data_IF_362407458327
#
_entry.id   IF_362407458327
#
_cell.length_a   1.000
_cell.length_b   1.000
_cell.length_c   1.000
_cell.angle_alpha   90.00
_cell.angle_beta   90.00
_cell.angle_gamma   90.00
#
_symmetry.space_group_name_H-M   'P 1'
#
loop_
_entity.id
_entity.type
_entity.pdbx_description
1 polymer ?
#
# COMPACT_ATOMS: atom_id res chain seq x y z
N UNK A 1 -13.91 -3.81 28.47
CA UNK A 1 -14.65 -5.12 29.07
C UNK A 1 -14.25 -6.49 28.85
N UNK A 2 -14.08 -7.37 30.03
CA UNK A 2 -13.75 -8.52 29.76
C UNK A 2 -14.37 -9.48 29.20
N UNK A 3 -15.73 -9.42 29.40
CA UNK A 3 -16.89 -9.87 28.58
C UNK A 3 -16.75 -10.10 26.91
N UNK A 4 -16.24 -9.56 26.20
CA UNK A 4 -15.80 -9.39 24.93
C UNK A 4 -14.80 -9.45 24.28
N UNK A 5 -14.69 -10.43 23.45
CA UNK A 5 -13.55 -10.50 22.37
C UNK A 5 -13.41 -9.89 21.34
N UNK A 6 -13.28 -8.68 21.22
CA UNK A 6 -13.12 -7.46 20.51
C UNK A 6 -12.49 -8.06 18.82
N UNK A 7 -11.22 -8.34 18.85
CA UNK A 7 -11.01 -9.27 17.56
C UNK A 7 -12.27 -10.12 16.74
N UNK A 8 -12.36 -11.34 17.75
CA UNK A 8 -13.58 -12.01 17.17
C UNK A 8 -14.78 -11.54 16.91
N UNK A 9 -15.20 -10.57 17.69
CA UNK A 9 -16.19 -9.74 17.03
C UNK A 9 -16.08 -8.59 15.85
N UNK A 10 -15.05 -7.95 15.83
CA UNK A 10 -15.11 -7.27 14.36
C UNK A 10 -14.56 -8.16 13.24
N UNK A 11 -13.86 -9.62 13.23
CA UNK A 11 -13.71 -10.29 12.61
C UNK A 11 -14.80 -10.99 12.02
N UNK A 12 -16.01 -11.40 12.80
CA UNK A 12 -17.17 -12.06 12.46
C UNK A 12 -17.64 -10.97 11.91
N UNK A 13 -18.55 -9.48 12.61
CA UNK A 13 -18.91 -8.66 11.53
C UNK A 13 -18.40 -8.19 10.23
N UNK A 14 -16.82 -8.35 10.04
CA UNK A 14 -16.47 -7.99 8.73
C UNK A 14 -16.79 -9.09 8.33
N UNK A 15 -16.46 -10.51 8.27
CA UNK A 15 -17.06 -11.51 7.61
C UNK A 15 -18.42 -11.80 7.21
N UNK A 16 -19.31 -11.72 7.77
CA UNK A 16 -20.71 -11.54 7.50
C UNK A 16 -20.91 -10.45 6.48
N UNK A 17 -20.49 -9.85 5.93
CA UNK A 17 -20.18 -8.63 5.08
C UNK A 17 -20.02 -9.44 3.86
N UNK A 18 -18.83 -10.07 3.74
CA UNK A 18 -18.37 -10.76 2.62
C UNK A 18 -16.95 -10.59 2.52
N UNK A 19 -16.32 -9.76 3.81
CA UNK A 19 -14.95 -9.39 3.54
C UNK A 19 -14.11 -10.58 3.83
N UNK A 20 -12.53 -10.34 3.29
CA UNK A 20 -11.43 -11.00 3.80
C UNK A 20 -11.13 -10.47 5.17
N UNK A 21 -10.84 -11.32 5.71
CA UNK A 21 -9.86 -10.95 7.08
C UNK A 21 -8.26 -10.66 6.82
N UNK A 22 -8.05 -9.53 7.67
CA UNK A 22 -6.37 -9.32 7.46
C UNK A 22 -6.26 -8.78 8.76
N UNK A 23 -5.26 -9.78 9.72
CA UNK A 23 -5.18 -9.12 10.88
C UNK A 23 -3.24 -8.82 11.08
N UNK A 24 -3.29 -7.55 11.10
CA UNK A 24 -2.20 -7.08 11.60
C UNK A 24 -1.50 -7.56 13.02
N UNK A 25 -0.25 -7.73 13.22
CA UNK A 25 0.23 -8.84 14.71
C UNK A 25 1.69 -7.90 14.64
N UNK A 26 2.07 -7.04 15.80
CA UNK A 26 3.39 -6.39 15.95
C UNK A 26 3.86 -7.02 16.59
N UNK A 27 5.08 -8.27 15.91
CA UNK A 27 5.57 -8.91 16.93
C UNK A 27 6.53 -8.83 17.72
N UNK A 28 7.10 -7.35 18.03
CA UNK A 28 7.79 -6.80 19.33
C UNK A 28 6.26 -6.66 20.08
N UNK A 29 6.34 -6.91 21.55
CA UNK A 29 5.59 -6.43 22.45
C UNK A 29 6.39 -5.69 23.60
N UNK A 30 6.22 -3.87 23.43
CA UNK A 30 6.15 -3.64 24.49
C UNK A 30 6.08 -3.23 25.65
N UNK A 31 4.50 -4.00 26.16
CA UNK A 31 3.90 -4.27 27.31
C UNK A 31 4.74 -5.53 27.92
N UNK A 32 4.88 -6.59 27.11
CA UNK A 32 5.25 -7.63 27.79
C UNK A 32 6.44 -7.37 28.60
N UNK A 33 7.05 -7.69 29.73
CA UNK A 33 7.52 -8.24 30.83
C UNK A 33 9.19 -9.01 30.28
N UNK A 34 8.45 -9.61 29.59
CA UNK A 34 9.34 -10.59 28.47
C UNK A 34 10.07 -9.88 27.55
N UNK A 35 9.82 -9.28 27.07
CA UNK A 35 10.49 -8.06 25.84
C UNK A 35 10.91 -7.14 25.99
N UNK A 36 10.17 -6.56 27.34
CA UNK A 36 10.82 -5.34 28.24
C UNK A 36 11.10 -5.35 29.61
N UNK A 37 12.09 -6.00 29.69
CA UNK A 37 12.52 -6.22 31.63
C UNK A 37 12.35 -4.94 32.25
N UNK A 38 11.44 -5.05 33.12
CA UNK A 38 11.14 -3.61 34.19
C UNK A 38 12.52 -3.19 35.04
N UNK A 39 13.13 -3.90 35.11
CA UNK A 39 14.43 -3.47 35.83
C UNK A 39 15.46 -2.83 35.13
N UNK A 40 15.44 -3.16 33.59
CA UNK A 40 16.53 -2.64 33.39
C UNK A 40 16.15 -1.19 32.14
N UNK A 41 16.39 -0.20 31.81
CA UNK A 41 16.14 1.03 31.06
C UNK A 41 16.08 0.45 29.65
N UNK A 42 14.85 1.15 29.24
CA UNK A 42 14.19 0.78 27.46
C UNK A 42 14.97 1.78 26.48
N UNK A 43 16.15 0.75 25.82
CA UNK A 43 16.93 1.51 24.91
C UNK A 43 15.89 2.31 23.45
N UNK A 44 15.39 1.06 23.05
CA UNK A 44 14.24 2.11 22.21
C UNK A 44 13.14 1.05 21.86
N UNK A 45 13.17 0.38 20.15
CA UNK A 45 12.39 -0.69 19.78
C UNK A 45 12.86 -2.07 20.15
N UNK A 46 13.83 -2.45 20.57
CA UNK A 46 14.21 -3.46 20.55
C UNK A 46 14.46 -3.89 22.30
N UNK A 47 14.52 -5.18 22.36
CA UNK A 47 14.47 -5.59 23.62
C UNK A 47 15.98 -4.84 24.84
N UNK A 48 15.49 -4.84 25.77
CA UNK A 48 16.60 -3.99 26.50
C UNK A 48 17.19 -4.93 27.48
N UNK A 49 18.04 -6.52 26.79
CA UNK A 49 18.90 -7.43 28.06
C UNK A 49 19.39 -8.01 26.60
N UNK A 50 20.56 -8.92 27.03
CA UNK A 50 21.28 -9.29 26.05
C UNK A 50 20.67 -11.49 26.05
N UNK A 51 19.58 -11.68 25.44
CA UNK A 51 19.34 -13.20 25.27
C UNK A 51 20.15 -14.14 25.64
N UNK A 52 21.68 -13.93 25.55
CA UNK A 52 22.40 -15.17 26.41
C UNK A 52 22.54 -14.72 27.53
N UNK A 53 22.13 -13.45 28.10
CA UNK A 53 22.35 -13.62 29.59
C UNK A 53 21.29 -14.19 30.52
N UNK A 54 20.01 -13.91 29.60
CA UNK A 54 18.48 -14.20 30.06
C UNK A 54 17.56 -14.90 29.26
N UNK A 55 17.93 -16.28 28.61
CA UNK A 55 17.67 -16.90 27.76
C UNK A 55 16.06 -18.16 27.93
N UNK A 56 16.09 -17.66 29.71
CA UNK A 56 14.43 -17.99 29.95
C UNK A 56 13.52 -16.67 29.51
N UNK A 57 13.83 -15.85 29.77
CA UNK A 57 13.33 -14.48 29.60
C UNK A 57 12.62 -14.33 27.75
N UNK A 58 13.70 -14.84 26.67
CA UNK A 58 13.56 -14.93 25.57
C UNK A 58 12.86 -15.97 25.49
N UNK A 59 12.71 -17.04 25.85
CA UNK A 59 11.54 -18.52 25.93
C UNK A 59 10.44 -17.76 26.37
N UNK A 60 10.03 -17.12 27.39
CA UNK A 60 8.83 -17.12 27.69
C UNK A 60 8.39 -15.87 26.70
N UNK A 61 8.63 -14.91 26.17
CA UNK A 61 8.93 -14.00 25.58
C UNK A 61 8.16 -14.95 23.91
N UNK A 62 8.74 -15.42 23.71
CA UNK A 62 8.67 -16.22 22.09
C UNK A 62 7.46 -17.34 22.34
N UNK A 63 7.12 -18.10 23.27
CA UNK A 63 6.09 -19.04 23.80
C UNK A 63 4.61 -18.08 23.79
N UNK A 64 5.07 -16.62 24.26
CA UNK A 64 4.05 -15.41 24.69
C UNK A 64 3.03 -15.80 23.39
N UNK A 65 4.26 -15.01 22.45
CA UNK A 65 4.41 -14.76 20.80
C UNK A 65 3.61 -16.35 20.34
N UNK A 66 4.00 -16.56 20.40
CA UNK A 66 3.41 -18.45 19.83
C UNK A 66 2.18 -18.75 20.27
N UNK A 67 2.18 -18.50 21.48
CA UNK A 67 0.33 -18.15 21.81
C UNK A 67 -0.59 -17.49 20.95
N UNK A 68 -0.49 -16.34 21.00
CA UNK A 68 -1.32 -15.22 20.66
C UNK A 68 -1.52 -15.47 19.24
N UNK A 69 0.06 -15.80 18.32
CA UNK A 69 -0.44 -16.22 16.60
C UNK A 69 -1.38 -17.32 16.48
N UNK A 70 -1.04 -18.85 17.39
CA UNK A 70 -2.16 -19.53 17.58
C UNK A 70 -3.21 -19.12 17.69
N UNK A 71 -3.44 -18.47 18.35
CA UNK A 71 -5.26 -17.85 18.92
C UNK A 71 -5.86 -17.38 17.59
N UNK A 72 -5.00 -16.17 17.55
CA UNK A 72 -5.34 -15.72 15.91
C UNK A 72 -5.95 -16.48 15.03
N UNK A 73 -5.05 -17.35 14.76
CA UNK A 73 -5.36 -18.37 12.95
C UNK A 73 -5.98 -20.26 14.09
N UNK A 74 -6.66 -19.77 14.78
CA UNK A 74 -7.23 -21.34 15.65
C UNK A 74 -9.13 -20.45 15.76
N UNK A 75 -8.69 -19.28 16.82
CA UNK A 75 -10.45 -19.13 17.39
C UNK A 75 -10.77 -18.62 16.58
N UNK A 76 -10.65 -17.54 16.05
CA UNK A 76 -11.46 -16.43 15.72
C UNK A 76 -11.68 -16.57 13.76
N UNK A 77 -11.87 -17.97 13.19
CA UNK A 77 -12.34 -18.24 12.22
C UNK A 77 -11.27 -17.82 11.19
N UNK A 78 -11.58 -18.36 9.56
CA UNK A 78 -10.30 -17.81 8.78
C UNK A 78 -9.37 -16.75 8.71
N UNK A 79 -8.25 -16.85 8.86
CA UNK A 79 -7.77 -15.39 8.83
C UNK A 79 -7.06 -15.69 6.94
N UNK A 80 -7.31 -14.67 6.27
CA UNK A 80 -7.25 -15.04 5.02
C UNK A 80 -5.73 -14.06 5.05
N UNK A 81 -4.89 -12.65 5.50
CA UNK A 81 -4.39 -12.49 5.63
C UNK A 81 -3.47 -12.37 7.31
N UNK A 82 -2.31 -12.65 6.80
CA UNK A 82 -1.60 -12.48 8.46
C UNK A 82 -0.45 -11.60 8.47
N UNK A 83 -0.29 -10.41 8.46
CA UNK A 83 0.51 -9.05 8.51
C UNK A 83 1.02 -8.88 9.64
N UNK A 84 2.42 -9.44 9.72
CA UNK A 84 3.48 -9.21 10.53
C UNK A 84 4.18 -7.93 10.87
N UNK A 85 4.22 -7.12 11.81
CA UNK A 85 5.11 -6.30 11.90
C UNK A 85 6.31 -6.21 12.61
N UNK A 86 7.46 -5.37 12.50
CA UNK A 86 8.92 -5.28 13.47
C UNK A 86 9.81 -6.44 13.09
N UNK A 87 10.05 -5.82 11.67
CA UNK A 87 11.11 -6.56 11.13
C UNK A 87 12.27 -6.89 12.21
N UNK A 88 12.41 -6.12 13.19
CA UNK A 88 13.95 -6.30 13.72
C UNK A 88 13.85 -7.21 15.20
N UNK A 89 12.30 -8.52 15.06
CA UNK A 89 12.35 -9.96 15.31
C UNK A 89 11.94 -10.54 13.79
N UNK A 90 13.04 -11.32 14.13
CA UNK A 90 12.45 -12.21 12.69
C UNK A 90 11.81 -13.97 12.67
N UNK A 91 11.14 -14.34 12.13
CA UNK A 91 10.53 -15.24 12.19
C UNK A 91 10.91 -16.59 12.79
N UNK A 92 12.12 -16.84 12.60
CA UNK A 92 12.90 -17.84 12.90
C UNK A 92 13.09 -17.56 14.42
N UNK A 93 13.65 -16.23 15.03
CA UNK A 93 13.31 -16.05 16.65
C UNK A 93 12.19 -16.47 17.21
N UNK A 94 11.08 -16.32 16.47
CA UNK A 94 9.60 -16.90 16.96
C UNK A 94 9.12 -18.15 16.59
N UNK A 95 10.01 -18.97 16.20
CA UNK A 95 9.48 -20.49 14.98
C UNK A 95 7.98 -20.04 14.05
N UNK A 96 7.68 -19.12 13.60
CA UNK A 96 6.92 -18.56 12.68
C UNK A 96 6.27 -19.56 11.97
N UNK A 97 7.74 -20.15 11.00
CA UNK A 97 6.86 -21.70 10.34
C UNK A 97 6.61 -22.46 10.88
N UNK A 98 6.33 -23.13 11.99
CA UNK A 98 5.31 -23.68 12.31
C UNK A 98 4.37 -23.43 12.53
N UNK A 99 3.79 -22.19 12.92
CA UNK A 99 2.57 -21.46 13.10
C UNK A 99 2.23 -21.55 11.79
N UNK A 100 2.71 -21.00 10.86
CA UNK A 100 2.50 -20.87 9.32
C UNK A 100 2.04 -22.07 8.52
N UNK A 101 2.66 -22.96 9.05
CA UNK A 101 2.70 -24.18 8.33
C UNK A 101 1.35 -24.80 8.78
N UNK A 102 1.26 -25.19 10.35
CA UNK A 102 0.02 -25.34 10.61
C UNK A 102 -1.50 -24.36 10.32
N UNK A 103 -1.22 -23.07 10.28
CA UNK A 103 -2.54 -21.95 9.63
C UNK A 103 -2.71 -22.83 8.42
N UNK A 104 -2.05 -22.78 7.65
CA UNK A 104 -2.23 -23.11 6.65
C UNK A 104 -2.32 -24.31 5.94
N UNK A 105 -2.50 -25.65 7.17
CA UNK A 105 -3.26 -26.81 6.79
C UNK A 105 -4.62 -26.38 6.83
N UNK A 106 -4.93 -25.48 7.89
CA UNK A 106 -6.35 -24.92 8.16
C UNK A 106 -7.01 -24.24 7.09
N UNK A 107 -5.94 -23.06 6.67
CA UNK A 107 -6.83 -22.30 6.07
C UNK A 107 -5.57 -22.41 4.67
N UNK A 108 -5.51 -22.93 3.85
CA UNK A 108 -4.63 -23.18 2.36
C UNK A 108 -4.13 -21.51 1.41
N UNK A 109 -5.41 -20.66 1.72
CA UNK A 109 -5.52 -19.66 1.03
C UNK A 109 -4.58 -18.56 1.69
N UNK A 110 -4.49 -18.51 2.92
CA UNK A 110 -3.85 -17.90 3.70
C UNK A 110 -2.65 -17.33 3.40
N UNK A 111 -2.68 -15.89 2.97
CA UNK A 111 -1.16 -15.49 2.90
C UNK A 111 -0.28 -14.39 4.24
N UNK A 112 1.10 -14.48 3.91
CA UNK A 112 1.68 -13.67 5.21
C UNK A 112 2.45 -12.79 4.63
N UNK A 113 2.73 -11.72 5.14
CA UNK A 113 3.61 -10.27 5.24
C UNK A 113 4.37 -11.13 6.56
N UNK A 114 5.79 -11.02 6.34
CA UNK A 114 6.79 -10.38 7.52
C UNK A 114 7.82 -9.61 7.51
N UNK A 115 7.08 -8.55 7.85
CA UNK A 115 7.47 -6.80 7.10
C UNK A 115 9.33 -6.75 7.31
N UNK A 116 9.60 -6.29 6.32
CA UNK A 116 11.41 -6.11 5.74
C UNK A 116 11.97 -7.28 6.25
N UNK A 117 11.27 -8.46 6.42
CA UNK A 117 12.16 -9.55 6.47
C UNK A 117 11.90 -10.61 5.22
N UNK A 118 12.52 -10.18 3.77
CA UNK A 118 12.36 -11.20 3.00
C UNK A 118 12.46 -13.01 3.35
N UNK A 119 11.69 -13.64 2.76
CA UNK A 119 12.21 -15.20 2.45
C UNK A 119 10.59 -15.87 2.11
N UNK A 120 10.96 -17.31 3.07
CA UNK A 120 9.61 -18.35 2.43
C UNK A 120 8.17 -17.73 3.40
N UNK A 121 8.25 -16.78 3.94
CA UNK A 121 6.83 -16.10 5.04
C UNK A 121 6.73 -14.76 4.70
N UNK A 122 7.04 -14.39 3.32
CA UNK A 122 6.60 -13.22 2.46
C UNK A 122 6.16 -13.35 1.48
N UNK A 123 4.68 -13.46 1.23
CA UNK A 123 3.80 -13.44 0.02
C UNK A 123 4.29 -12.32 -0.70
N UNK A 124 4.04 -11.32 -0.33
CA UNK A 124 4.17 -10.09 -0.16
C UNK A 124 5.04 -8.76 -0.15
N UNK A 125 5.57 -8.03 -0.72
CA UNK A 125 6.49 -7.10 0.30
C UNK A 125 5.76 -5.61 0.21
N UNK A 126 6.09 -5.00 1.86
CA UNK A 126 5.32 -3.95 2.11
C UNK A 126 6.23 -2.45 2.94
N UNK A 127 6.64 -1.74 1.67
CA UNK A 127 7.56 -1.09 1.91
C UNK A 127 7.12 0.63 2.48
N UNK A 128 6.84 0.86 3.33
CA UNK A 128 6.95 1.86 4.54
C UNK A 128 7.13 2.98 3.89
N UNK A 129 6.36 4.25 3.78
CA UNK A 129 6.63 5.54 3.36
C UNK A 129 7.56 5.61 2.33
N UNK A 130 7.67 4.99 1.27
CA UNK A 130 8.21 5.11 0.07
C UNK A 130 8.08 4.27 -0.62
N UNK A 131 8.73 4.10 -2.36
CA UNK A 131 7.93 3.20 -3.42
C UNK A 131 9.40 2.62 -3.66
N UNK A 132 9.59 1.84 -4.05
CA UNK A 132 10.95 0.74 -4.29
C UNK A 132 11.23 1.63 -5.70
N UNK A 133 12.14 1.83 -6.32
CA UNK A 133 13.68 2.44 -7.25
C UNK A 133 13.09 2.30 -8.38
N UNK A 134 12.52 0.85 -8.89
CA UNK A 134 11.93 0.57 -10.15
C UNK A 134 11.14 -1.09 -9.66
N UNK A 135 10.49 -1.35 -10.62
CA UNK A 135 9.72 -2.71 -10.84
C UNK A 135 9.85 -3.97 -9.80
N UNK A 136 9.18 -4.47 -9.45
CA UNK A 136 9.92 -5.53 -8.35
C UNK A 136 9.55 -6.88 -9.09
N UNK A 137 9.75 -8.27 -8.98
CA UNK A 137 9.49 -9.31 -9.89
C UNK A 137 8.23 -9.73 -8.57
N UNK A 138 8.37 -9.61 -7.53
CA UNK A 138 6.97 -9.96 -6.58
C UNK A 138 5.92 -9.04 -6.64
N UNK A 139 4.64 -9.25 -5.52
CA UNK A 139 3.84 -8.52 -5.61
C UNK A 139 4.14 -7.38 -4.44
N UNK A 140 3.67 -6.56 -4.11
CA UNK A 140 4.24 -5.31 -2.78
C UNK A 140 2.97 -4.39 -3.17
N UNK A 141 2.62 -3.68 -1.92
CA UNK A 141 1.78 -2.74 -1.31
C UNK A 141 3.01 -1.76 -0.64
N UNK A 142 3.22 -0.62 -0.94
CA UNK A 142 3.41 0.93 -0.16
C UNK A 142 2.65 1.50 0.77
N UNK A 143 3.02 1.10 2.28
CA UNK A 143 2.23 1.50 3.51
C UNK A 143 2.74 3.29 3.24
N UNK A 144 1.70 4.24 3.03
CA UNK A 144 2.11 5.40 3.07
C UNK A 144 0.71 6.19 3.72
N UNK A 145 1.09 6.98 4.67
CA UNK A 145 0.46 8.09 5.45
C UNK A 145 0.22 9.21 4.56
N UNK A 146 -1.59 9.55 4.57
CA UNK A 146 -1.71 10.70 3.96
C UNK A 146 -1.46 12.45 4.97
N UNK A 147 -0.82 11.84 6.22
CA UNK A 147 -0.26 13.17 6.99
C UNK A 147 1.38 12.31 7.01
N UNK A 148 1.70 13.01 8.26
CA UNK A 148 3.44 12.88 8.40
C UNK A 148 3.05 11.45 9.85
N UNK A 149 2.17 11.64 9.89
CA UNK A 149 1.74 9.74 10.88
C UNK A 149 1.15 8.98 10.78
N UNK A 150 0.80 8.01 11.37
CA UNK A 150 -0.12 6.60 11.31
C UNK A 150 -1.52 6.93 11.46
N UNK A 151 -1.29 7.71 12.67
CA UNK A 151 -2.77 7.96 13.77
C UNK A 151 -2.99 9.69 13.87
N UNK A 152 -4.17 9.55 14.32
CA UNK A 152 -4.58 11.05 14.11
C UNK A 152 -3.49 12.10 15.33
N UNK A 153 -3.20 13.23 14.59
CA UNK A 153 -2.35 14.03 15.49
C UNK A 153 -2.98 15.79 15.03
N UNK A 154 -2.96 16.64 16.09
CA UNK A 154 -3.45 18.11 15.88
C UNK A 154 -2.68 18.48 14.82
N UNK A 155 -3.43 19.86 14.16
CA UNK A 155 -2.53 20.75 13.07
C UNK A 155 -1.74 19.88 12.48
N UNK A 156 -2.18 18.29 11.89
CA UNK A 156 -1.49 17.66 11.02
C UNK A 156 -1.12 17.98 9.45
N UNK A 157 -0.31 18.15 8.78
CA UNK A 157 0.29 18.81 7.47
C UNK A 157 -0.26 17.86 6.39
N UNK A 158 -1.05 17.81 5.69
CA UNK A 158 -1.83 16.41 4.30
C UNK A 158 -0.98 16.80 3.37
N UNK A 159 -0.78 15.76 2.51
CA UNK A 159 -0.60 15.33 0.89
C UNK A 159 -2.15 15.90 0.79
N UNK A 160 -1.61 16.67 -0.64
CA UNK A 160 -3.11 17.24 -1.39
C UNK A 160 -3.32 16.29 -2.65
N UNK A 161 -4.32 16.00 -2.48
CA UNK A 161 -4.92 14.74 -3.96
C UNK A 161 -3.89 14.71 -4.87
N UNK A 162 -3.49 16.12 -5.93
CA UNK A 162 -2.86 15.92 -6.79
C UNK A 162 -1.17 15.00 -6.50
N UNK A 163 -1.04 15.41 -5.13
CA UNK A 163 0.28 14.82 -4.97
C UNK A 163 0.03 13.05 -4.52
N UNK A 164 -1.51 12.56 -3.85
CA UNK A 164 -1.45 11.24 -3.96
C UNK A 164 -1.47 10.23 -5.15
N UNK A 165 -2.51 10.99 -5.84
CA UNK A 165 -3.03 10.61 -7.43
C UNK A 165 -0.88 10.44 -7.80
N UNK A 166 -0.49 11.57 -7.93
CA UNK A 166 1.05 11.38 -8.68
C UNK A 166 1.97 9.60 -7.82
N UNK A 167 2.07 9.69 -6.29
CA UNK A 167 2.21 8.14 -5.61
C UNK A 167 1.63 7.60 -6.19
N UNK A 168 0.40 7.43 -6.42
CA UNK A 168 -0.65 5.92 -7.08
C UNK A 168 -0.27 5.51 -8.56
N UNK A 169 0.08 6.95 -9.23
CA UNK A 169 -0.08 6.51 -10.65
C UNK A 169 1.78 5.51 -10.79
N UNK A 170 2.39 6.44 -9.80
CA UNK A 170 3.95 6.00 -9.63
C UNK A 170 4.19 4.61 -9.56
N UNK A 171 3.08 3.89 -8.36
CA UNK A 171 3.18 2.99 -7.77
C UNK A 171 2.73 1.58 -8.95
N UNK A 172 1.23 2.17 -8.87
CA UNK A 172 0.69 1.69 -9.71
C UNK A 172 1.49 0.80 -11.19
N UNK A 173 2.05 1.87 -11.64
CA UNK A 173 2.92 1.81 -12.71
C UNK A 173 4.18 0.91 -12.91
N UNK A 174 4.81 0.41 -11.42
CA UNK A 174 5.97 -0.01 -10.98
C UNK A 174 4.99 -1.43 -10.28
N UNK A 175 3.69 -1.76 -10.83
CA UNK A 175 3.08 -3.13 -10.16
C UNK A 175 2.53 -3.20 -8.65
N UNK A 176 2.86 -2.06 -8.11
CA UNK A 176 2.04 -1.82 -6.77
C UNK A 176 0.73 -1.79 -6.43
N UNK A 177 0.63 -2.20 -4.91
CA UNK A 177 -0.34 -1.03 -4.51
C UNK A 177 -0.39 -0.25 -3.73
N UNK A 178 -1.18 0.63 -3.56
CA UNK A 178 -1.01 1.84 -2.75
C UNK A 178 -2.05 1.39 -1.03
N UNK A 179 -1.95 1.11 0.05
CA UNK A 179 -1.98 0.80 1.08
C UNK A 179 -2.31 2.84 1.57
N UNK A 180 -3.03 3.80 1.76
CA UNK A 180 -3.12 5.21 2.34
C UNK A 180 -3.58 4.91 3.25
N UNK A 181 -3.08 5.97 4.36
CA UNK A 181 -2.89 5.97 6.07
C UNK A 181 -3.96 7.11 6.45
N UNK A 182 -4.85 6.70 6.86
CA UNK A 182 -6.09 7.99 7.47
C UNK A 182 -5.99 7.84 8.95
N UNK A 183 -5.61 8.56 9.65
CA UNK A 183 -6.01 8.73 11.18
C UNK A 183 -7.41 9.21 11.62
N UNK A 184 -8.44 8.24 11.58
CA UNK A 184 -9.34 8.95 12.79
C UNK A 184 -9.24 10.00 13.93
N UNK A 185 -10.09 10.34 14.46
CA UNK A 185 -9.98 10.98 15.44
C UNK A 185 -10.68 10.49 16.60
N UNK A 186 -10.30 10.25 17.76
CA UNK A 186 -10.65 9.55 19.37
C UNK A 186 -12.00 9.06 19.41
N UNK A 187 -13.02 9.69 18.67
CA UNK A 187 -13.95 10.13 18.42
C UNK A 187 -14.48 8.84 17.20
N UNK A 188 -13.99 8.76 16.39
CA UNK A 188 -14.10 8.12 15.35
C UNK A 188 -14.93 8.62 13.77
N UNK A 189 -14.42 10.54 14.19
CA UNK A 189 -14.54 11.17 12.82
C UNK A 189 -13.27 10.59 12.05
N UNK A 190 -13.17 11.25 10.73
CA UNK A 190 -12.48 11.97 10.13
C UNK A 190 -12.34 13.32 9.89
N UNK A 191 -11.65 14.26 9.64
CA UNK A 191 -11.01 15.55 9.29
C UNK A 191 -11.71 16.33 8.35
N UNK A 192 -12.30 16.95 8.58
CA UNK A 192 -13.42 17.77 6.78
C UNK A 192 -12.38 17.86 5.59
N UNK A 193 -10.51 18.73 6.05
CA UNK A 193 -9.76 18.84 4.97
C UNK A 193 -9.34 17.14 4.42
N UNK A 194 -9.48 16.17 5.06
CA UNK A 194 -8.71 15.00 5.11
C UNK A 194 -10.67 14.33 4.22
N UNK A 195 -11.36 14.52 4.47
CA UNK A 195 -12.30 14.15 3.77
C UNK A 195 -12.41 14.61 2.57
N UNK A 196 -12.26 16.09 2.39
CA UNK A 196 -12.39 16.52 1.15
C UNK A 196 -10.63 16.07 0.38
N UNK A 197 -10.20 15.75 0.58
CA UNK A 197 -8.92 15.16 -0.13
C UNK A 197 -9.20 14.38 -0.72
N UNK A 198 -9.48 13.02 0.11
CA UNK A 198 -10.37 11.58 -0.18
C UNK A 198 -11.42 11.68 -1.30
N UNK A 199 -12.05 13.20 -1.06
CA UNK A 199 -13.38 12.79 -2.44
C UNK A 199 -12.92 13.92 -3.67
N UNK A 200 -11.72 13.83 -3.41
CA UNK A 200 -11.25 14.91 -5.07
C UNK A 200 -10.45 13.67 -5.66
N UNK A 201 -9.73 12.72 -4.70
CA UNK A 201 -8.92 11.22 -5.57
C UNK A 201 -10.43 10.75 -5.97
N UNK A 202 -11.37 10.35 -5.32
CA UNK A 202 -12.27 9.83 -5.47
C UNK A 202 -13.04 10.03 -6.93
N UNK A 203 -13.45 11.52 -6.90
CA UNK A 203 -13.40 11.83 -8.33
C UNK A 203 -12.62 11.86 -9.42
N UNK A 204 -11.51 11.98 -8.88
CA UNK A 204 -10.36 11.47 -10.27
C UNK A 204 -10.52 10.54 -10.44
N UNK A 205 -10.24 9.19 -9.60
CA UNK A 205 -10.50 8.02 -9.95
C UNK A 205 -11.62 7.49 -10.77
N UNK A 206 -12.80 8.32 -10.50
CA UNK A 206 -14.29 8.12 -11.21
C UNK A 206 -14.34 7.77 -12.67
N UNK A 207 -13.61 9.13 -13.00
CA UNK A 207 -12.89 9.52 -14.50
C UNK A 207 -11.91 8.66 -15.11
N UNK A 208 -10.71 8.67 -14.40
CA UNK A 208 -9.51 8.27 -14.75
C UNK A 208 -9.09 6.46 -14.21
N UNK A 209 -10.26 6.02 -13.47
CA UNK A 209 -9.61 4.82 -12.56
C UNK A 209 -9.38 3.58 -13.67
N UNK A 210 -9.83 3.55 -14.99
CA UNK A 210 -9.50 2.38 -15.92
C UNK A 210 -7.65 2.59 -16.42
N UNK A 211 -7.00 3.75 -15.73
CA UNK A 211 -5.58 4.25 -16.36
C UNK A 211 -5.02 3.53 -14.83
N UNK A 212 -6.05 3.06 -13.80
CA UNK A 212 -5.31 2.35 -12.56
C UNK A 212 -5.75 1.27 -12.22
N UNK A 213 -7.01 0.81 -11.87
CA UNK A 213 -7.70 -0.47 -11.41
C UNK A 213 -7.58 -1.75 -12.60
N UNK A 214 -6.98 -2.64 -12.37
CA UNK A 214 -7.24 -3.56 -12.98
C UNK A 214 -6.07 -3.77 -14.36
N UNK A 215 -4.89 -2.95 -14.07
CA UNK A 215 -3.84 -2.58 -15.03
C UNK A 215 -3.13 -3.56 -14.76
N UNK A 216 -1.99 -4.26 -15.95
CA UNK A 216 -0.18 -4.13 -15.25
C UNK A 216 0.74 -3.42 -15.75
N UNK A 217 1.54 -3.87 -15.56
CA UNK A 217 2.99 -3.02 -15.81
C UNK A 217 2.97 -3.19 -17.47
N UNK A 218 3.18 -1.43 -17.81
CA UNK A 218 3.87 -1.48 -19.41
C UNK A 218 5.66 -1.37 -19.49
N UNK A 219 5.73 -2.40 -20.43
CA UNK A 219 7.37 -2.79 -20.54
C UNK A 219 7.97 -1.23 -20.45
N UNK A 220 7.76 -0.11 -20.92
CA UNK A 220 8.24 1.01 -20.32
C UNK A 220 7.13 2.32 -19.48
N UNK A 221 7.64 2.07 -18.34
CA UNK A 221 6.77 2.33 -17.45
C UNK A 221 6.62 3.80 -17.04
N UNK A 222 7.99 4.29 -17.46
CA UNK A 222 7.96 5.76 -16.91
C UNK A 222 8.63 6.72 -18.02
N UNK A 223 8.34 8.11 -18.03
CA UNK A 223 9.48 9.49 -18.81
C UNK A 223 9.27 10.81 -18.24
N UNK A 224 9.80 10.62 -17.01
CA UNK A 224 9.59 12.07 -16.07
C UNK A 224 8.25 12.17 -15.93
N UNK A 225 7.70 12.82 -15.88
CA UNK A 225 6.22 12.73 -14.92
C UNK A 225 5.15 12.16 -15.88
N UNK A 226 5.66 11.53 -16.28
CA UNK A 226 4.19 10.30 -16.98
C UNK A 226 4.99 8.96 -16.27
N UNK A 227 3.70 8.75 -16.21
CA UNK A 227 3.44 6.94 -15.79
C UNK A 227 2.77 6.00 -16.76
N UNK A 228 3.27 4.82 -16.92
CA UNK A 228 2.51 4.14 -18.24
C UNK A 228 1.67 2.67 -17.33
N UNK A 229 0.75 2.23 -17.60
CA UNK A 229 0.21 1.01 -17.08
C UNK A 229 -0.54 0.45 -18.54
N UNK A 230 -0.56 -0.51 -18.44
CA UNK A 230 -1.42 -1.51 -19.77
C UNK A 230 -2.43 -2.34 -19.26
N UNK A 231 -3.78 -2.45 -20.32
CA UNK A 231 -4.25 -3.35 -19.63
C UNK A 231 -3.86 -4.79 -20.07
N UNK A 232 -4.68 -5.80 -18.97
CA UNK A 232 -4.14 -6.95 -19.12
C UNK A 232 -3.22 -8.01 -20.27
N UNK A 233 -4.38 -7.35 -21.56
CA UNK A 233 -3.62 -8.24 -22.59
C UNK A 233 -2.49 -7.06 -23.90
N UNK A 234 -1.96 -6.28 -22.64
CA UNK A 234 -1.35 -4.96 -23.25
C UNK A 234 -1.27 -4.77 -24.56
N UNK A 235 -2.51 -4.04 -25.17
CA UNK A 235 -3.15 -3.84 -26.55
C UNK A 235 -3.15 -2.52 -25.90
N UNK A 236 -4.11 -2.10 -24.94
CA UNK A 236 -3.86 -0.73 -24.63
C UNK A 236 -3.24 -0.28 -23.49
N UNK A 237 -2.58 0.82 -23.79
CA UNK A 237 -1.63 1.41 -22.79
C UNK A 237 -2.88 2.91 -22.18
N UNK A 238 -2.24 3.64 -20.83
CA UNK A 238 -2.10 4.61 -20.42
C UNK A 238 -1.78 5.14 -20.41
N UNK A 239 -1.48 6.59 -20.25
CA UNK A 239 -0.36 7.54 -19.69
C UNK A 239 -0.70 8.21 -18.70
N UNK A 240 -0.22 8.34 -17.32
CA UNK A 240 -0.82 9.66 -16.70
C UNK A 240 0.31 10.24 -15.89
N UNK A 241 0.19 11.99 -16.60
CA UNK A 241 0.84 12.83 -16.33
C UNK A 241 0.68 13.59 -14.94
N UNK A 242 1.75 13.01 -14.05
CA UNK A 242 1.75 13.60 -12.60
C UNK A 242 1.80 14.96 -12.26
N UNK A 243 0.35 15.58 -12.23
CA UNK A 243 0.48 17.18 -11.94
C UNK A 243 1.35 17.43 -10.29
N UNK A 244 2.31 18.36 -10.15
CA UNK A 244 2.75 18.38 -8.58
C UNK A 244 1.78 19.59 -8.24
N UNK A 245 1.82 19.79 -7.07
CA UNK A 245 0.72 20.88 -6.32
C UNK A 245 1.97 22.14 -6.81
N UNK A 246 0.73 23.48 -6.90
CA UNK A 246 1.08 24.67 -7.83
C UNK A 246 1.10 25.08 -9.28
N UNK A 247 1.28 23.65 -9.81
CA UNK A 247 1.86 23.67 -11.45
C UNK A 247 0.59 24.18 -11.93
N UNK A 248 0.64 24.43 -12.92
CA UNK A 248 -0.60 24.82 -13.88
C UNK A 248 -0.10 23.75 -15.03
N UNK A 249 -1.54 23.03 -15.52
CA UNK A 249 -1.85 22.08 -16.78
C UNK A 249 -0.92 22.91 -17.78
N UNK A 250 0.06 22.31 -18.69
CA UNK A 250 0.64 22.78 -19.77
C UNK A 250 -0.19 22.98 -20.52
N UNK A 251 0.80 23.70 -21.77
CA UNK A 251 -0.29 23.53 -23.04
C UNK A 251 0.08 21.92 -23.68
N UNK A 252 1.17 21.75 -23.35
CA UNK A 252 1.70 20.52 -24.48
C UNK A 252 2.51 19.45 -23.21
N UNK A 253 2.18 18.18 -23.35
CA UNK A 253 3.08 16.72 -22.72
C UNK A 253 3.60 16.21 -23.24
N UNK A 254 5.20 15.99 -23.33
CA UNK A 254 5.53 15.03 -23.53
C UNK A 254 6.53 13.36 -23.48
N UNK A 255 6.93 12.72 -23.93
CA UNK A 255 7.67 11.40 -23.25
C UNK A 255 7.86 10.46 -25.07
N UNK A 256 8.63 9.91 -24.48
CA UNK A 256 9.21 8.94 -25.09
C UNK A 256 8.85 7.23 -25.30
N UNK A 257 8.98 6.83 -26.49
CA UNK A 257 8.48 5.32 -26.32
C UNK A 257 6.85 5.15 -26.34
N UNK A 258 6.12 4.28 -26.04
CA UNK A 258 4.66 4.42 -25.76
C UNK A 258 4.11 5.28 -26.92
N UNK A 259 4.51 4.73 -28.27
CA UNK A 259 3.64 5.33 -29.10
C UNK A 259 2.47 5.14 -29.39
N UNK A 260 1.32 6.39 -29.39
CA UNK A 260 -0.18 5.59 -30.00
C UNK A 260 -0.16 5.68 -31.19
N UNK A 261 -1.35 4.71 -31.07
CA UNK A 261 -1.47 4.41 -32.78
C UNK A 261 -3.17 4.57 -32.92
N UNK A 262 -3.44 5.78 -33.97
CA UNK A 262 -4.76 6.05 -33.88
C UNK A 262 -5.52 7.29 -32.69
N UNK A 263 -6.64 6.94 -32.23
CA UNK A 263 -6.89 7.83 -31.18
C UNK A 263 -6.13 7.70 -29.84
N UNK A 264 -5.77 9.14 -29.62
CA UNK A 264 -5.50 9.22 -27.71
C UNK A 264 -6.45 10.13 -27.56
N UNK A 265 -7.15 9.26 -26.29
CA UNK A 265 -8.11 9.76 -25.62
C UNK A 265 -7.62 10.54 -24.50
N UNK A 266 -8.20 11.62 -23.88
CA UNK A 266 -8.04 12.50 -22.62
C UNK A 266 -9.24 11.54 -21.78
N UNK A 267 -8.86 10.96 -20.57
CA UNK A 267 -10.08 10.25 -19.75
C UNK A 267 -10.78 10.78 -19.07
N UNK A 268 -10.32 11.91 -18.46
CA UNK A 268 -11.57 13.17 -18.05
C UNK A 268 -12.43 13.97 -18.70
N UNK A 269 -12.41 13.53 -19.78
CA UNK A 269 -13.54 14.34 -20.67
C UNK A 269 -13.99 13.38 -22.25
N UNK A 270 -13.62 11.96 -21.92
CA UNK A 270 -13.50 10.87 -23.00
C UNK A 270 -13.09 11.60 -24.64
N UNK A 271 -12.65 12.56 -24.34
CA UNK A 271 -12.40 13.36 -25.87
C UNK A 271 -11.38 13.09 -26.43
N UNK A 272 -10.79 12.85 -27.99
CA UNK A 272 -9.69 12.72 -28.38
C UNK A 272 -8.90 14.14 -28.65
N UNK A 273 -7.58 13.84 -28.20
CA UNK A 273 -6.47 15.10 -28.15
C UNK A 273 -5.45 14.83 -29.65
N UNK A 274 -5.04 15.76 -29.69
CA UNK A 274 -3.83 15.97 -31.12
C UNK A 274 -2.44 15.92 -30.01
N UNK A 275 -1.77 14.72 -31.04
CA UNK A 275 -0.76 14.51 -30.93
C UNK A 275 0.76 14.03 -32.23
N UNK A 276 1.57 14.31 -31.94
CA UNK A 276 2.72 14.42 -33.21
C UNK A 276 3.97 13.06 -32.53
N UNK A 277 4.44 12.60 -33.41
CA UNK A 277 5.60 11.74 -32.96
C UNK A 277 6.40 12.00 -34.13
N UNK A 278 7.76 12.57 -33.37
CA UNK A 278 9.24 12.51 -34.26
C UNK A 278 9.88 11.66 -33.77
N UNK A 279 10.68 10.60 -34.38
CA UNK A 279 11.23 8.94 -33.75
C UNK A 279 10.69 8.78 -33.03
N UNK A 280 11.03 8.59 -31.93
CA UNK A 280 10.52 7.92 -30.26
C UNK A 280 9.52 9.36 -29.23
N UNK A 281 10.07 10.57 -30.02
CA UNK A 281 9.19 11.47 -28.95
C UNK A 281 7.76 11.90 -29.47
N UNK A 282 7.09 11.44 -28.81
CA UNK A 282 5.62 11.92 -29.09
C UNK A 282 5.01 13.57 -27.93
N UNK A 283 4.30 14.48 -28.67
CA UNK A 283 4.19 15.36 -27.91
C UNK A 283 2.53 15.57 -28.48
N UNK A 284 2.03 15.60 -27.01
CA UNK A 284 0.25 15.82 -26.74
C UNK A 284 0.20 17.02 -26.65
N UNK A 285 -1.02 18.18 -27.45
CA UNK A 285 -1.30 19.23 -27.03
C UNK A 285 -2.69 19.23 -26.41
N UNK A 286 -2.35 20.09 -25.14
CA UNK A 286 -3.87 20.01 -24.48
C UNK A 286 -5.13 21.00 -25.03
N UNK A 287 -6.23 20.30 -24.60
CA UNK A 287 -7.05 21.31 -24.54
C UNK A 287 -7.12 22.88 -23.61
N UNK A 288 -7.36 23.81 -24.03
CA UNK A 288 -7.53 24.90 -22.66
C UNK A 288 -8.84 24.38 -22.07
N UNK A 289 -8.52 25.09 -20.53
CA UNK A 289 -9.82 24.84 -19.80
C UNK A 289 -9.75 24.01 -18.78
N UNK A 290 -8.85 23.15 -18.77
CA UNK A 290 -8.16 22.01 -18.06
C UNK A 290 -8.11 22.02 -15.97
N UNK A 291 -8.46 21.62 -15.38
CA UNK A 291 -8.44 21.84 -14.47
C UNK A 291 -6.93 21.02 -13.68
N UNK A 292 -5.90 22.27 -13.09
CA UNK A 292 -4.68 21.56 -12.51
C UNK A 292 -4.99 20.43 -11.67
N UNK A 293 -5.00 18.99 -12.01
CA UNK A 293 -5.34 18.16 -12.14
C UNK A 293 -4.23 17.22 -12.60
N UNK A 294 -4.03 15.95 -12.19
CA UNK A 294 -3.30 14.93 -12.98
C UNK A 294 -3.75 14.59 -14.10
N UNK A 295 -3.51 14.32 -15.12
CA UNK A 295 -4.57 14.01 -16.34
C UNK A 295 -3.69 12.42 -16.89
N UNK A 296 -4.88 11.93 -17.41
CA UNK A 296 -4.84 10.31 -17.73
C UNK A 296 -5.05 9.77 -19.08
N UNK A 297 -4.17 9.34 -19.97
CA UNK A 297 -5.10 9.09 -21.32
C UNK A 297 -4.91 8.01 -21.86
N UNK A 298 -5.85 7.35 -22.42
CA UNK A 298 -5.76 6.15 -23.27
C UNK A 298 -5.30 6.21 -24.56
N UNK A 299 -4.61 4.72 -25.06
CA UNK A 299 -4.45 4.72 -26.80
C UNK A 299 -4.04 2.96 -26.85
N UNK A 300 -4.14 2.92 -28.16
CA UNK A 300 -3.62 1.46 -28.52
C UNK A 300 -1.95 1.49 -28.66
N UNK A 301 -1.04 0.81 -28.90
CA UNK A 301 0.22 0.94 -29.03
C UNK A 301 0.74 0.23 -30.30
N UNK A 302 -0.16 -0.75 -30.38
CA UNK A 302 0.40 -1.75 -31.79
C UNK A 302 -1.35 -2.22 -32.31
#
# INVERSE_FOLDING_TARGET
DPRHNIAKEVFDAYRNKGFMIGCYFSKPDWHSKWFWNPYYATPNRRINYKKKQHPDWWQNYRKFTQNQLNELTTDYGNIDILWLDGGWITGDEIGLDTILVDARKRNPGMISVDRTIRGKNENYQTPEQGIPAKQLDIPWESCITLSHAWGWTPNAKFKSSNKVIGILSEIVAKGGCLALGVGPKADGTIQPEVVKILLQIGNWLNKNGQAIYSTVNAAHYNDGKVWFTADKNGKTLYAIYALEDGEKTPKTITWTENKPKGKLVLLQNGKSVKYTVKGNQVTVTLPSGLKNEPLAFKFNSK
#
